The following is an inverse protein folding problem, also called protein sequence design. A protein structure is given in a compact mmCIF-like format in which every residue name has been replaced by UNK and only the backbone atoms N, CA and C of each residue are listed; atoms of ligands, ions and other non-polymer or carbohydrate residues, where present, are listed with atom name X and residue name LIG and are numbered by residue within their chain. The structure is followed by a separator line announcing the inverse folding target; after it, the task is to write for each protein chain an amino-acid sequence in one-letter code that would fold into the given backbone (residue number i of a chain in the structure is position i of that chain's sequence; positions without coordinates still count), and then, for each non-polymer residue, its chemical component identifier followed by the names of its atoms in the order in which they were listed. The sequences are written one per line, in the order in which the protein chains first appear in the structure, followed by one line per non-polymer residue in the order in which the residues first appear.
data_IF_246513898221
#
_entry.id   IF_246513898221
#
_cell.length_a   1.000
_cell.length_b   1.000
_cell.length_c   1.000
_cell.angle_alpha   90.00
_cell.angle_beta   90.00
_cell.angle_gamma   90.00
#
_symmetry.space_group_name_H-M   'P 1'
#
loop_
_entity.id
_entity.type
_entity.pdbx_description
1 polymer ?
#
# COMPACT_ATOMS: atom_id res chain seq x y z
N UNK A 1 -19.25 -9.02 3.94
CA UNK A 1 -18.90 -9.82 5.36
C UNK A 1 -18.74 -9.33 6.43
N UNK A 2 -20.29 -9.00 7.32
CA UNK A 2 -19.55 -8.19 8.67
C UNK A 2 -18.33 -9.18 9.36
N UNK A 3 -18.60 -10.32 9.20
CA UNK A 3 -17.43 -11.03 10.31
C UNK A 3 -16.08 -11.05 9.74
N UNK A 4 -16.08 -11.15 8.55
CA UNK A 4 -14.18 -11.39 7.57
C UNK A 4 -13.81 -9.96 8.08
N UNK A 5 -14.43 -8.96 7.77
CA UNK A 5 -13.86 -7.47 8.09
C UNK A 5 -13.86 -6.71 9.31
N UNK A 6 -14.23 -7.94 10.05
CA UNK A 6 -13.95 -7.45 11.88
C UNK A 6 -14.93 -5.83 12.06
N UNK A 7 -16.24 -5.78 11.44
CA UNK A 7 -16.98 -5.14 11.88
C UNK A 7 -18.13 -5.25 12.60
N UNK A 8 -18.21 -6.49 13.22
CA UNK A 8 -19.54 -7.27 14.25
C UNK A 8 -19.73 -6.33 15.31
N UNK A 9 -18.98 -6.07 16.03
CA UNK A 9 -19.06 -4.61 17.10
C UNK A 9 -19.67 -3.71 16.73
N UNK A 10 -19.00 -2.99 15.22
CA UNK A 10 -19.46 -2.14 14.48
C UNK A 10 -20.78 -1.55 14.28
N UNK A 11 -21.43 -2.85 13.69
CA UNK A 11 -22.86 -3.29 13.08
C UNK A 11 -23.98 -3.16 14.41
N UNK A 12 -23.22 -3.84 15.40
CA UNK A 12 -24.19 -4.16 16.56
C UNK A 12 -24.32 -2.95 17.33
N UNK A 13 -23.40 -2.04 17.27
CA UNK A 13 -23.35 -0.15 17.88
C UNK A 13 -24.12 0.27 17.22
N UNK A 14 -23.78 0.31 15.94
CA UNK A 14 -24.35 1.61 14.97
C UNK A 14 -25.15 1.15 13.82
N UNK A 15 -26.18 -0.02 13.64
CA UNK A 15 -27.32 -0.61 13.08
C UNK A 15 -27.68 0.40 11.60
N UNK A 16 -28.09 1.59 12.10
CA UNK A 16 -28.46 2.37 11.50
C UNK A 16 -27.08 2.97 10.14
N UNK A 17 -26.18 3.07 10.38
CA UNK A 17 -25.16 3.22 9.85
C UNK A 17 -24.06 2.17 8.80
N UNK A 18 -24.54 1.05 9.40
CA UNK A 18 -24.18 0.07 8.43
C UNK A 18 -25.20 -0.89 7.36
N UNK A 19 -24.97 -1.47 6.35
CA UNK A 19 -25.11 -2.10 4.80
C UNK A 19 -24.48 -3.11 4.66
N UNK A 20 -25.20 -4.32 5.06
CA UNK A 20 -24.79 -5.77 4.66
C UNK A 20 -25.08 -6.03 3.31
N UNK A 21 -24.18 -5.74 2.14
CA UNK A 21 -24.73 -5.71 0.43
C UNK A 21 -24.40 -7.55 -0.04
N UNK A 22 -23.85 -7.96 1.23
CA UNK A 22 -23.63 -9.65 0.37
C UNK A 22 -22.12 -9.78 -0.13
N UNK A 23 -22.37 -10.55 -1.61
CA UNK A 23 -21.06 -11.00 -2.47
C UNK A 23 -21.57 -9.66 -3.36
N UNK A 24 -21.70 -8.67 -3.55
CA UNK A 24 -22.10 -7.55 -4.55
C UNK A 24 -21.19 -6.91 -4.32
N UNK A 25 -19.77 -6.70 -5.11
CA UNK A 25 -18.89 -5.67 -4.20
C UNK A 25 -19.32 -4.14 -5.41
N UNK A 26 -19.57 -4.67 -6.96
CA UNK A 26 -20.04 -3.60 -7.47
C UNK A 26 -21.22 -2.97 -7.34
N UNK A 27 -22.44 -3.33 -6.29
CA UNK A 27 -23.59 -2.83 -6.04
C UNK A 27 -22.63 -2.01 -4.73
N UNK A 28 -22.07 -2.49 -3.82
CA UNK A 28 -21.45 -1.86 -2.98
C UNK A 28 -20.71 -0.40 -3.03
N UNK A 29 -19.83 -0.59 -4.16
CA UNK A 29 -19.39 0.72 -5.06
C UNK A 29 -20.42 1.65 -5.27
N UNK A 30 -21.05 1.56 -5.93
CA UNK A 30 -22.10 1.96 -6.95
C UNK A 30 -23.54 2.79 -5.62
N UNK A 31 -24.05 2.13 -4.54
CA UNK A 31 -24.41 2.61 -3.44
C UNK A 31 -23.90 3.67 -2.57
N UNK A 32 -22.32 3.03 -2.74
CA UNK A 32 -21.63 4.38 -1.83
C UNK A 32 -21.17 5.74 -2.81
N UNK A 33 -21.26 5.45 -3.92
CA UNK A 33 -21.29 6.23 -4.79
C UNK A 33 -22.43 7.33 -4.22
N UNK A 34 -24.07 6.99 -4.10
CA UNK A 34 -25.16 7.49 -3.68
C UNK A 34 -25.24 8.03 -2.64
N UNK A 35 -24.65 7.09 -1.89
CA UNK A 35 -24.61 7.90 -0.30
C UNK A 35 -23.67 9.01 -0.34
N UNK A 36 -22.71 9.34 -1.19
CA UNK A 36 -21.78 10.34 -1.33
C UNK A 36 -22.76 11.66 -1.71
N UNK A 37 -23.15 11.40 -2.90
CA UNK A 37 -23.67 12.84 -3.52
C UNK A 37 -24.82 12.86 -2.38
N UNK A 38 -25.30 12.04 -1.54
CA UNK A 38 -26.26 13.28 -0.34
C UNK A 38 -25.51 13.33 0.72
N UNK A 39 -24.29 14.03 0.68
CA UNK A 39 -23.22 14.07 1.82
C UNK A 39 -22.64 13.26 2.50
N UNK A 40 -23.10 12.08 2.52
CA UNK A 40 -22.73 10.73 3.23
C UNK A 40 -21.24 10.55 3.44
N UNK A 41 -20.23 10.20 4.23
CA UNK A 41 -18.90 9.65 4.07
C UNK A 41 -19.01 8.17 4.01
N UNK A 42 -19.05 7.17 3.23
CA UNK A 42 -19.16 6.19 2.89
C UNK A 42 -18.12 4.89 3.21
N UNK A 43 -18.05 4.34 3.87
CA UNK A 43 -16.37 3.25 3.81
C UNK A 43 -17.12 2.19 3.43
N UNK A 44 -16.08 1.37 2.14
CA UNK A 44 -16.65 0.61 1.63
C UNK A 44 -15.37 -0.25 1.99
N UNK A 45 -15.71 -1.77 2.96
CA UNK A 45 -14.85 -2.70 3.78
C UNK A 45 -14.96 -3.82 2.52
N UNK A 46 -14.07 -4.29 1.96
CA UNK A 46 -14.14 -5.40 1.00
C UNK A 46 -12.47 -5.82 0.59
N UNK A 47 -12.52 -7.34 0.79
CA UNK A 47 -11.12 -7.74 0.62
C UNK A 47 -10.58 -6.59 -0.63
N UNK A 48 -9.35 -6.92 -1.15
CA UNK A 48 -8.41 -6.35 -2.14
C UNK A 48 -9.12 -7.02 -3.10
N UNK A 49 -8.82 -8.19 -3.03
CA UNK A 49 -8.77 -9.50 -4.46
C UNK A 49 -10.04 -9.50 -5.00
N UNK A 50 -11.40 -9.17 -4.23
CA UNK A 50 -12.86 -9.11 -4.55
C UNK A 50 -13.30 -7.06 -5.13
N UNK A 51 -12.76 -7.00 -4.54
CA UNK A 51 -12.85 -4.97 -5.25
C UNK A 51 -12.43 -5.14 -6.53
N UNK A 52 -11.69 -6.26 -7.31
CA UNK A 52 -11.29 -6.30 -8.53
C UNK A 52 -12.69 -6.62 -9.69
N UNK A 53 -14.30 -6.74 -8.66
CA UNK A 53 -15.05 -6.97 -9.50
C UNK A 53 -16.22 -5.58 -9.27
N UNK A 54 -15.57 -4.66 -9.02
CA UNK A 54 -16.13 -3.26 -8.95
C UNK A 54 -15.27 -2.36 -9.46
N UNK A 55 -13.81 -2.62 -10.24
CA UNK A 55 -13.22 -1.76 -10.73
C UNK A 55 -13.73 -0.61 -12.03
N UNK A 56 -14.60 -1.31 -12.64
CA UNK A 56 -15.12 -0.24 -13.42
C UNK A 56 -16.10 0.59 -12.96
N UNK A 57 -16.98 0.00 -11.76
CA UNK A 57 -17.52 1.19 -10.57
C UNK A 57 -16.74 2.21 -10.08
N UNK A 58 -15.87 1.74 -9.74
CA UNK A 58 -14.83 2.86 -8.68
C UNK A 58 -14.58 4.21 -9.59
N UNK A 59 -14.23 3.41 -11.35
CA UNK A 59 -13.52 4.56 -12.40
C UNK A 59 -15.08 5.14 -12.82
N UNK A 60 -16.20 4.70 -13.03
CA UNK A 60 -17.53 5.67 -13.59
C UNK A 60 -18.34 6.12 -12.64
N UNK A 61 -18.48 5.21 -11.31
CA UNK A 61 -19.23 5.54 -10.45
C UNK A 61 -18.46 6.99 -9.15
N UNK A 62 -17.57 6.35 -8.77
CA UNK A 62 -16.20 7.32 -8.11
C UNK A 62 -15.75 7.97 -8.57
N UNK A 63 -14.54 7.58 -8.91
CA UNK A 63 -13.62 8.62 -9.37
C UNK A 63 -13.87 9.17 -10.57
N UNK A 64 -14.69 9.28 -11.76
CA UNK A 64 -14.71 10.51 -12.83
C UNK A 64 -15.56 11.43 -11.97
N UNK A 65 -16.32 11.47 -11.31
CA UNK A 65 -17.10 12.34 -10.44
C UNK A 65 -16.91 12.69 -9.21
N UNK A 66 -15.52 12.37 -8.55
CA UNK A 66 -14.38 13.13 -7.31
C UNK A 66 -15.51 12.75 -6.24
N UNK A 67 -15.90 11.61 -6.23
CA UNK A 67 -16.91 11.25 -5.14
C UNK A 67 -16.37 11.19 -3.27
N UNK A 68 -16.06 11.16 -2.39
CA UNK A 68 -15.52 11.10 -0.85
C UNK A 68 -15.96 9.77 -0.53
N UNK A 69 -15.55 8.68 -1.53
CA UNK A 69 -15.65 7.30 -0.58
C UNK A 69 -14.73 6.57 -0.26
N UNK A 70 -14.28 6.01 0.63
CA UNK A 70 -13.43 5.55 1.52
C UNK A 70 -13.19 3.95 1.37
N UNK A 71 -12.16 3.39 0.62
CA UNK A 71 -11.95 1.89 -0.09
C UNK A 71 -11.21 1.97 1.35
N UNK A 72 -11.58 0.61 2.59
CA UNK A 72 -10.97 -0.31 3.11
C UNK A 72 -10.60 -1.22 3.05
N UNK A 73 -9.53 -1.95 1.87
CA UNK A 73 -9.09 -3.02 1.28
C UNK A 73 -8.34 -3.85 2.15
N UNK A 74 -8.88 -5.15 2.99
CA UNK A 74 -8.55 -5.72 3.74
C UNK A 74 -7.92 -6.27 2.94
N UNK A 75 -6.70 -7.70 3.90
CA UNK A 75 -6.33 -8.82 2.53
C UNK A 75 -5.09 -7.99 1.84
N UNK A 76 -4.63 -7.14 1.33
CA UNK A 76 -3.87 -6.70 0.58
C UNK A 76 -2.17 -7.45 1.07
N UNK A 77 -2.40 -7.91 -0.40
CA UNK A 77 -0.84 -8.39 -0.50
C UNK A 77 -1.18 -10.14 -0.20
N UNK A 78 -0.27 -10.90 0.01
CA UNK A 78 -0.15 -12.35 0.43
C UNK A 78 -1.34 -12.77 1.71
N UNK A 79 -2.51 -13.77 1.87
CA UNK A 79 -3.03 -13.71 2.47
C UNK A 79 -3.10 -15.23 3.43
N UNK A 80 -1.78 -15.87 3.20
CA UNK A 80 -1.67 -17.20 3.42
C UNK A 80 -2.36 -18.58 2.93
N UNK A 81 -2.75 -19.23 3.93
CA UNK A 81 -3.74 -20.54 3.81
C UNK A 81 -4.98 -20.00 3.00
N UNK A 82 -5.83 -19.21 3.07
CA UNK A 82 -6.90 -19.03 1.61
C UNK A 82 -6.50 -18.88 0.02
N UNK A 83 -4.72 -18.55 -0.15
CA UNK A 83 -4.12 -19.03 -1.45
C UNK A 83 -5.05 -18.28 -3.16
N UNK A 84 -4.17 -18.66 -3.82
CA UNK A 84 -4.13 -17.88 -4.72
C UNK A 84 -5.37 -16.46 -5.33
N UNK A 85 -6.93 -17.66 -5.03
CA UNK A 85 -7.91 -16.77 -5.20
C UNK A 85 -8.46 -15.28 -4.23
N UNK A 86 -7.33 -15.22 -3.22
CA UNK A 86 -7.58 -14.37 -1.83
C UNK A 86 -6.61 -13.77 -2.08
N UNK A 87 -5.21 -13.85 -2.58
CA UNK A 87 -4.30 -13.03 -2.73
C UNK A 87 -4.53 -11.54 -2.87
N UNK A 88 -4.67 -10.63 -2.61
CA UNK A 88 -4.81 -8.92 -2.40
C UNK A 88 -3.19 -8.41 -3.58
N UNK A 89 -3.02 -8.79 -4.50
CA UNK A 89 -1.62 -8.73 -5.28
C UNK A 89 -1.54 -7.71 -6.17
N UNK A 90 -2.66 -7.34 -6.50
CA UNK A 90 -3.12 -6.32 -7.87
C UNK A 90 -3.12 -5.17 -7.56
N UNK A 91 -4.40 -4.97 -6.57
CA UNK A 91 -4.61 -3.73 -6.00
C UNK A 91 -3.71 -2.71 -6.14
N UNK A 92 -2.45 -2.64 -6.16
CA UNK A 92 -1.70 -1.38 -6.43
C UNK A 92 -1.74 -0.92 -7.97
N UNK A 93 -2.07 -1.75 -9.01
CA UNK A 93 -1.34 -1.88 -10.23
C UNK A 93 -2.89 -1.08 -10.77
N UNK A 94 -3.80 -2.06 -10.80
CA UNK A 94 -5.20 -1.88 -11.17
C UNK A 94 -5.64 0.01 -11.06
N UNK A 95 -5.12 0.39 -9.36
CA UNK A 95 -6.02 1.55 -8.93
C UNK A 95 -4.91 2.47 -9.51
N UNK A 96 -3.98 2.61 -9.53
CA UNK A 96 -2.75 3.87 -9.86
C UNK A 96 -2.99 4.14 -11.35
N UNK A 97 -3.79 3.06 -12.15
CA UNK A 97 -4.04 3.70 -13.30
C UNK A 97 -5.58 4.69 -13.59
N UNK A 98 -6.24 4.59 -12.40
CA UNK A 98 -7.53 5.35 -12.10
C UNK A 98 -6.92 7.05 -12.04
N UNK A 99 -7.74 7.42 -12.46
CA UNK A 99 -7.29 8.97 -12.15
C UNK A 99 -8.45 10.01 -11.00
N UNK A 100 -7.71 10.83 -10.22
CA UNK A 100 -8.45 11.02 -8.95
C UNK A 100 -8.50 10.49 -7.70
N UNK A 101 -7.84 9.66 -7.73
CA UNK A 101 -7.87 8.83 -6.64
C UNK A 101 -6.76 8.25 -5.78
N UNK A 102 -6.61 8.67 -4.36
CA UNK A 102 -5.72 8.56 -3.31
C UNK A 102 -5.36 6.92 -2.95
N UNK A 103 -4.22 6.72 -2.88
CA UNK A 103 -4.13 5.01 -2.46
C UNK A 103 -2.99 5.42 -1.27
N UNK A 104 -3.38 4.94 -0.29
CA UNK A 104 -2.25 4.53 0.88
C UNK A 104 -2.30 3.05 1.47
N UNK A 105 -0.97 3.08 2.33
CA UNK A 105 -0.54 1.82 2.34
C UNK A 105 -0.32 1.89 4.11
N UNK A 106 -0.71 1.61 4.94
CA UNK A 106 -0.28 1.79 6.66
C UNK A 106 0.66 1.07 6.87
N UNK A 107 2.34 1.02 7.07
CA UNK A 107 3.17 0.46 7.88
C UNK A 107 2.49 -0.23 8.74
N UNK A 108 1.72 0.23 9.74
CA UNK A 108 1.56 -0.69 11.34
C UNK A 108 -0.32 -0.32 11.09
N UNK A 109 -0.49 -0.50 12.91
CA UNK A 109 -2.12 -0.29 12.84
C UNK A 109 -2.59 1.21 13.70
N UNK A 110 -0.88 2.07 14.06
CA UNK A 110 -1.64 3.27 13.80
C UNK A 110 -1.25 4.26 13.35
N UNK A 111 -0.59 4.04 11.87
CA UNK A 111 -0.50 4.70 10.77
C UNK A 111 -2.38 4.04 9.97
N UNK A 112 -2.90 3.21 10.41
CA UNK A 112 -4.29 3.16 9.65
C UNK A 112 -5.29 3.84 10.29
N UNK A 113 -4.80 3.91 11.64
CA UNK A 113 -6.25 4.31 12.39
C UNK A 113 -5.77 5.98 11.70
N UNK A 114 -4.45 6.46 11.72
CA UNK A 114 -4.56 7.97 11.45
C UNK A 114 -5.08 8.21 9.97
N UNK A 115 -4.18 7.25 8.65
CA UNK A 115 -4.69 7.06 7.79
C UNK A 115 -6.47 7.31 7.45
N UNK A 116 -7.38 5.85 7.87
CA UNK A 116 -8.79 6.30 8.09
C UNK A 116 -9.37 7.85 8.76
N UNK A 117 -8.65 8.07 9.56
CA UNK A 117 -9.05 9.46 10.05
C UNK A 117 -8.49 10.67 9.16
N UNK A 118 -7.39 10.49 8.47
CA UNK A 118 -7.00 11.81 7.67
C UNK A 118 -8.23 11.29 6.07
N UNK A 119 -8.71 9.92 5.64
CA UNK A 119 -9.86 10.09 5.01
C UNK A 119 -11.31 10.97 5.07
N UNK A 120 -11.73 10.52 6.59
CA UNK A 120 -12.49 10.81 7.01
C UNK A 120 -12.63 12.70 6.78
N UNK A 121 -11.49 13.34 6.68
CA UNK A 121 -11.88 14.89 6.85
C UNK A 121 -11.24 14.86 5.19
N UNK A 122 -10.90 14.38 4.38
CA UNK A 122 -11.03 14.40 2.68
C UNK A 122 -12.48 14.08 2.23
N UNK A 123 -12.77 15.31 1.88
CA UNK A 123 -14.36 15.85 1.30
C UNK A 123 -14.23 15.72 -0.23
N UNK A 124 -13.20 15.05 -0.68
CA UNK A 124 -13.11 16.07 -2.42
C UNK A 124 -12.49 14.99 -3.39
N UNK A 125 -12.53 13.66 -2.71
CA UNK A 125 -11.68 12.66 -3.62
C UNK A 125 -11.62 11.20 -3.56
N UNK A 126 -12.15 10.08 -4.34
CA UNK A 126 -12.11 9.33 -3.47
C UNK A 126 -10.66 8.96 -2.78
N UNK A 127 -10.69 7.81 -1.83
CA UNK A 127 -9.26 7.55 -1.11
C UNK A 127 -9.63 6.11 -0.81
N UNK A 128 -8.23 5.10 -1.12
CA UNK A 128 -8.21 3.98 -0.64
C UNK A 128 -6.95 3.54 0.20
N UNK A 129 -7.16 2.77 1.22
CA UNK A 129 -6.57 2.18 2.09
C UNK A 129 -6.51 0.72 2.42
N UNK A 130 -5.12 0.29 1.98
CA UNK A 130 -4.69 -0.89 1.47
C UNK A 130 -4.11 -1.62 2.88
N UNK A 131 -4.35 -2.73 3.54
CA UNK A 131 -3.93 -3.44 4.71
C UNK A 131 -3.73 -4.53 4.37
N UNK A 132 -2.67 -5.74 5.48
CA UNK A 132 -3.06 -7.10 5.37
C UNK A 132 -3.79 -7.92 6.30
N UNK A 133 -3.97 -8.93 5.88
CA UNK A 133 -4.41 -9.86 7.02
C UNK A 133 -3.27 -10.31 8.27
N UNK A 134 -2.69 -9.21 9.13
CA UNK A 134 -1.49 -9.36 9.97
C UNK A 134 -2.76 -8.81 11.23
N UNK A 135 -1.65 -9.58 12.37
CA UNK A 135 -1.77 -8.09 13.82
C UNK A 135 -1.13 -7.16 14.04
N UNK A 136 -1.45 -6.00 13.86
CA UNK A 136 -0.24 -5.20 14.06
C UNK A 136 0.58 -5.58 15.38
N UNK A 137 1.76 -5.26 15.08
CA UNK A 137 2.60 -5.39 16.54
C UNK A 137 2.95 -4.61 17.30
N UNK A 138 2.20 -3.20 16.48
CA UNK A 138 1.98 -2.09 17.89
C UNK A 138 0.39 -1.27 17.80
N UNK A 139 -0.51 -1.12 18.17
CA UNK A 139 -1.57 -0.52 18.69
C UNK A 139 -1.44 0.26 19.62
N UNK A 140 -1.64 2.05 19.58
CA UNK A 140 -1.29 2.16 21.19
C UNK A 140 -2.52 3.12 20.80
N UNK A 141 -3.38 3.25 22.13
CA UNK A 141 -4.96 3.90 21.98
C UNK A 141 -4.38 5.23 22.63
N UNK A 142 -4.01 6.42 21.30
CA UNK A 142 -3.81 7.47 21.29
C UNK A 142 -4.96 8.08 20.42
N UNK A 143 -5.59 9.10 20.58
CA UNK A 143 -6.27 9.77 19.54
C UNK A 143 -5.56 10.08 17.93
N UNK A 144 -6.52 9.86 16.98
CA UNK A 144 -5.69 9.67 15.59
C UNK A 144 -5.39 11.09 15.35
N UNK A 145 -4.50 11.20 14.59
CA UNK A 145 -3.36 12.28 13.63
C UNK A 145 -4.04 12.24 12.73
N UNK A 146 -4.08 13.58 12.18
CA UNK A 146 -4.58 13.35 10.12
C UNK A 146 -2.84 13.62 10.24
N UNK A 147 -2.47 13.17 8.50
CA UNK A 147 -1.55 12.44 8.07
C UNK A 147 -1.40 14.08 6.80
N UNK A 148 -0.59 14.35 6.29
CA UNK A 148 -0.71 15.10 5.09
C UNK A 148 -0.82 14.30 3.69
N UNK A 149 -1.62 14.46 3.53
CA UNK A 149 -1.73 13.67 1.96
C UNK A 149 -0.67 13.71 1.01
N UNK A 150 -0.38 12.49 0.19
CA UNK A 150 1.01 12.69 0.02
C UNK A 150 2.37 12.42 0.35
N UNK A 151 2.42 12.65 1.71
CA UNK A 151 3.80 13.35 2.69
C UNK A 151 4.44 11.72 2.69
N UNK A 152 5.65 11.10 2.61
CA UNK A 152 6.51 10.13 3.15
C UNK A 152 6.87 10.17 4.49
N UNK A 153 7.90 9.21 5.32
CA UNK A 153 8.76 9.49 6.43
C UNK A 153 9.53 8.67 6.64
N UNK A 154 10.38 9.64 6.71
CA UNK A 154 12.08 8.75 6.96
C UNK A 154 12.30 8.04 7.84
N UNK A 155 12.34 7.42 8.04
CA UNK A 155 12.37 6.31 9.37
C UNK A 155 13.83 6.11 9.73
N UNK A 156 15.30 6.25 8.34
CA UNK A 156 16.58 5.75 9.21
C UNK A 156 17.02 7.03 7.80
N UNK A 157 18.13 7.32 7.94
CA UNK A 157 19.01 8.47 7.56
C UNK A 157 19.95 7.43 6.74
N UNK A 158 20.46 7.53 5.57
CA UNK A 158 21.66 6.76 4.85
C UNK A 158 22.28 7.80 3.47
N UNK A 159 22.96 7.11 3.31
CA UNK A 159 23.59 7.84 1.82
C UNK A 159 24.15 7.37 1.09
N UNK A 160 24.06 5.76 0.75
CA UNK A 160 24.82 4.55 -0.02
C UNK A 160 23.51 4.21 -0.85
N UNK A 161 22.30 3.70 -0.44
CA UNK A 161 20.91 3.49 -1.01
C UNK A 161 19.38 3.57 -0.37
N UNK A 162 18.82 4.02 -1.20
CA UNK A 162 17.66 4.27 -1.13
C UNK A 162 16.27 3.42 -0.73
N UNK A 163 16.45 3.34 0.23
CA UNK A 163 14.86 2.18 0.42
C UNK A 163 13.81 2.65 0.43
N UNK A 164 12.81 2.48 -0.64
CA UNK A 164 11.28 3.25 -0.54
C UNK A 164 9.79 1.96 -0.43
N UNK A 165 10.10 1.76 0.95
CA UNK A 165 9.16 0.69 1.12
C UNK A 165 7.33 1.15 1.29
N UNK A 166 6.45 0.32 1.08
CA UNK A 166 5.37 0.72 0.87
C UNK A 166 4.67 -0.33 2.41
N UNK A 167 3.82 -0.14 2.72
CA UNK A 167 3.04 -0.53 3.41
C UNK A 167 3.48 -1.58 5.18
N UNK A 168 2.91 -2.90 4.73
CA UNK A 168 3.99 -4.19 5.19
C UNK A 168 4.94 -4.40 5.03
N UNK A 169 5.98 -3.82 3.91
CA UNK A 169 7.04 -4.09 3.53
C UNK A 169 8.40 -3.16 4.77
N UNK A 170 7.29 -2.03 5.06
CA UNK A 170 8.30 -1.31 6.20
C UNK A 170 9.09 -2.48 6.90
N UNK A 171 8.45 -2.67 7.48
CA UNK A 171 9.20 -3.57 8.85
C UNK A 171 10.59 -4.54 8.65
N UNK A 172 10.17 -4.93 7.39
CA UNK A 172 11.15 -5.80 6.63
C UNK A 172 12.38 -5.02 6.03
N UNK A 173 11.74 -3.45 5.61
CA UNK A 173 13.00 -2.88 5.44
C UNK A 173 14.20 -2.38 6.33
N UNK A 174 12.96 -1.81 7.95
CA UNK A 174 13.90 -1.86 9.13
C UNK A 174 15.09 -2.95 9.41
N UNK A 175 14.34 -4.18 9.15
CA UNK A 175 15.64 -5.12 9.38
C UNK A 175 16.59 -5.82 8.63
N UNK A 176 16.44 -5.04 7.15
CA UNK A 176 17.52 -4.85 6.23
C UNK A 176 18.37 -4.05 6.08
N UNK A 177 17.97 -2.77 6.49
CA UNK A 177 18.84 -1.71 7.09
C UNK A 177 19.82 -2.05 8.10
N UNK A 178 19.30 -2.70 9.21
CA UNK A 178 20.32 -3.48 10.17
C UNK A 178 21.37 -4.39 9.54
N UNK A 179 21.23 -5.01 8.87
CA UNK A 179 21.84 -6.32 7.99
C UNK A 179 22.65 -5.46 7.17
N UNK A 180 22.34 -4.21 6.24
CA UNK A 180 23.17 -3.83 5.41
C UNK A 180 24.22 -2.71 6.33
N UNK A 181 23.86 -1.83 7.33
CA UNK A 181 24.79 -1.68 8.15
C UNK A 181 25.65 -2.54 8.81
N UNK A 182 25.48 -3.73 8.96
CA UNK A 182 26.58 -4.76 9.43
C UNK A 182 27.69 -5.11 8.43
N UNK A 183 27.35 -4.48 7.18
CA UNK A 183 27.99 -4.79 5.51
C UNK A 183 28.85 -3.31 5.71
N UNK A 184 28.55 -2.28 6.29
CA UNK A 184 28.62 -1.34 5.83
C UNK A 184 28.56 -0.17 4.39
N UNK A 185 27.31 -0.93 4.55
CA UNK A 185 26.20 0.06 3.91
C UNK A 185 25.53 1.15 4.45
N UNK A 186 25.49 2.52 4.16
CA UNK A 186 24.27 2.76 4.66
C UNK A 186 23.28 3.50 3.81
N UNK A 187 21.95 2.94 4.57
CA UNK A 187 20.74 2.52 3.69
C UNK A 187 20.16 4.11 4.05
N UNK A 188 18.88 4.36 3.36
CA UNK A 188 18.06 5.47 4.00
C UNK A 188 16.90 4.55 3.85
N UNK A 189 15.52 4.55 4.78
CA UNK A 189 14.40 3.53 4.71
C UNK A 189 13.60 4.77 4.85
N UNK A 190 12.42 4.50 3.54
CA UNK A 190 11.27 5.60 3.78
C UNK A 190 9.98 5.10 3.45
N UNK A 191 9.27 5.00 4.62
CA UNK A 191 7.87 4.52 4.61
C UNK A 191 6.76 5.21 3.43
N UNK A 192 6.73 4.78 2.24
CA UNK A 192 5.53 5.14 1.17
C UNK A 192 4.45 4.90 1.77
N UNK A 193 3.89 5.89 2.72
CA UNK A 193 2.40 5.59 2.80
C UNK A 193 1.49 5.93 1.81
N UNK A 194 1.89 7.01 0.82
CA UNK A 194 1.20 7.08 -0.17
C UNK A 194 1.59 6.49 -1.41
N UNK A 195 1.01 6.15 -1.64
CA UNK A 195 1.07 5.22 -3.70
C UNK A 195 0.97 6.59 -4.16
N UNK A 196 -0.23 7.11 -3.63
CA UNK A 196 -1.02 7.82 -4.91
C UNK A 196 -1.81 9.10 -4.30
N UNK A 197 -1.13 10.44 -4.34
CA UNK A 197 -0.31 10.73 -5.19
C UNK A 197 1.33 10.26 -4.27
N UNK A 198 2.69 10.11 -5.12
CA UNK A 198 3.53 9.69 -4.35
C UNK A 198 3.94 11.69 -3.85
N UNK A 199 5.33 11.40 -3.29
CA UNK A 199 5.79 12.42 -2.40
C UNK A 199 6.83 13.04 -3.14
N UNK A 200 6.65 14.06 -4.20
CA UNK A 200 6.93 14.67 -5.26
C UNK A 200 8.06 15.31 -4.13
N UNK A 201 7.79 16.07 -3.38
CA UNK A 201 8.70 17.14 -2.48
C UNK A 201 10.06 16.43 -1.93
N UNK A 202 9.86 15.30 -1.72
CA UNK A 202 10.71 14.43 -0.91
C UNK A 202 11.40 13.46 -2.57
N UNK A 203 10.75 13.50 -3.47
CA UNK A 203 11.27 12.35 -4.69
C UNK A 203 12.39 13.62 -5.08
N UNK A 204 12.03 14.85 -5.49
CA UNK A 204 12.66 16.03 -6.05
C UNK A 204 13.93 16.18 -5.07
N UNK A 205 13.94 16.47 -3.65
CA UNK A 205 14.65 16.58 -2.99
C UNK A 205 15.77 15.57 -2.64
N UNK A 206 15.44 14.46 -2.89
CA UNK A 206 16.34 13.03 -2.32
C UNK A 206 16.81 12.14 -3.28
N UNK A 207 15.98 11.81 -4.38
CA UNK A 207 16.16 10.85 -5.58
C UNK A 207 17.70 11.38 -6.02
N UNK A 208 17.94 12.25 -6.08
CA UNK A 208 19.07 13.05 -7.33
C UNK A 208 20.29 12.37 -6.24
N UNK A 209 20.39 12.51 -4.99
CA UNK A 209 21.06 12.13 -4.02
C UNK A 209 21.82 10.85 -4.34
N UNK A 210 20.92 9.72 -4.21
CA UNK A 210 21.24 8.27 -4.46
C UNK A 210 21.13 7.36 -5.83
N UNK A 211 22.24 7.18 -6.02
CA UNK A 211 22.61 6.39 -7.28
C UNK A 211 21.62 4.81 -7.55
N UNK A 212 21.81 4.78 -6.24
CA UNK A 212 21.16 3.46 -5.78
C UNK A 212 19.65 3.41 -5.34
N UNK A 213 18.65 3.05 -6.03
CA UNK A 213 17.49 3.10 -5.33
C UNK A 213 16.84 1.43 -5.04
N UNK A 214 16.17 1.48 -4.22
CA UNK A 214 15.30 0.18 -4.01
C UNK A 214 13.64 0.43 -3.70
N UNK A 215 12.52 -0.22 -4.55
CA UNK A 215 11.53 0.19 -4.37
C UNK A 215 10.79 -1.43 -3.85
N UNK A 216 10.27 -1.36 -2.41
CA UNK A 216 9.57 -2.70 -2.03
C UNK A 216 8.35 -2.54 -1.60
N UNK A 217 7.21 -3.39 -2.20
CA UNK A 217 6.25 -3.49 -1.80
C UNK A 217 5.21 -5.05 -2.07
N UNK A 218 4.66 -5.39 -1.41
CA UNK A 218 3.91 -6.45 -1.23
C UNK A 218 2.61 -6.45 -2.47
N UNK A 219 3.27 -6.00 -3.30
CA UNK A 219 2.18 -6.27 -4.81
C UNK A 219 3.13 -6.32 -5.68
N UNK A 220 2.22 -7.13 -7.30
CA UNK A 220 2.79 -7.71 -8.52
C UNK A 220 3.86 -5.78 -8.68
N UNK A 221 5.22 -6.32 -9.34
CA UNK A 221 5.96 -5.21 -9.50
C UNK A 221 5.40 -4.48 -11.09
N UNK A 222 4.90 -5.69 -11.93
CA UNK A 222 3.84 -4.78 -13.39
C UNK A 222 2.73 -4.22 -12.82
N UNK A 223 2.70 -2.54 -13.35
CA UNK A 223 2.34 -1.64 -12.93
C UNK A 223 2.11 -0.99 -11.42
N UNK A 224 3.38 -1.84 -10.59
CA UNK A 224 3.28 -1.46 -9.44
C UNK A 224 3.97 -0.19 -8.57
N UNK A 225 4.30 0.06 -7.34
CA UNK A 225 4.42 1.22 -6.90
C UNK A 225 5.94 1.75 -7.77
N UNK A 226 6.77 0.33 -7.71
CA UNK A 226 8.39 0.35 -8.33
C UNK A 226 8.23 1.15 -9.81
N UNK A 227 7.72 0.56 -10.81
CA UNK A 227 7.12 1.03 -12.12
C UNK A 227 6.61 2.47 -12.05
N UNK A 228 6.34 2.96 -11.05
CA UNK A 228 5.44 4.19 -10.97
C UNK A 228 6.87 5.66 -10.56
N UNK A 229 7.89 4.55 -9.59
CA UNK A 229 8.80 5.76 -9.19
C UNK A 229 10.25 5.99 -10.31
N UNK A 230 9.83 4.43 -11.04
CA UNK A 230 10.69 4.71 -12.50
C UNK A 230 10.31 5.59 -13.37
N UNK A 231 8.85 5.77 -13.58
CA UNK A 231 8.55 6.44 -14.76
C UNK A 231 8.77 8.12 -14.13
N UNK A 232 8.81 8.20 -12.74
CA UNK A 232 8.91 9.69 -12.70
C UNK A 232 9.95 10.04 -12.33
N UNK A 233 10.97 9.16 -12.33
CA UNK A 233 12.58 9.30 -12.30
C UNK A 233 13.02 9.57 -13.65
N UNK A 234 12.31 8.70 -14.57
CA UNK A 234 12.65 8.75 -16.42
C UNK A 234 12.32 10.58 -17.08
N UNK A 235 11.07 10.80 -16.13
CA UNK A 235 10.06 12.59 -16.45
C UNK A 235 11.30 13.78 -16.42
N UNK A 236 11.69 13.40 -14.59
CA UNK A 236 12.66 13.93 -14.66
C UNK A 236 14.00 14.14 -14.77
N UNK A 237 14.40 12.99 -15.68
CA UNK A 237 15.92 12.61 -16.42
C UNK A 237 16.82 12.93 -15.47
N UNK A 238 16.26 12.06 -13.95
CA UNK A 238 17.25 11.11 -12.93
C UNK A 238 17.95 10.20 -13.31
N UNK A 239 19.18 10.45 -13.55
CA UNK A 239 20.10 9.01 -13.58
C UNK A 239 20.15 8.41 -12.43
N UNK A 240 19.56 7.23 -11.88
CA UNK A 240 19.78 6.75 -11.16
C UNK A 240 19.62 4.90 -11.48
N UNK A 241 19.92 3.97 -10.45
CA UNK A 241 19.40 2.42 -10.92
C UNK A 241 18.65 2.52 -9.47
N UNK A 242 17.81 1.85 -10.27
CA UNK A 242 16.19 1.31 -9.97
C UNK A 242 15.82 -0.14 -9.63
N UNK A 243 16.36 -0.60 -8.21
CA UNK A 243 15.37 -2.15 -8.07
C UNK A 243 14.61 -2.24 -7.94
N UNK A 244 13.58 -3.00 -8.26
CA UNK A 244 11.97 -3.10 -8.30
C UNK A 244 12.08 -4.20 -7.22
N UNK A 245 11.39 -4.48 -6.14
CA UNK A 245 10.83 -5.93 -5.35
C UNK A 245 9.51 -6.08 -4.84
N UNK A 246 9.00 -6.88 -5.47
CA UNK A 246 7.43 -7.48 -5.01
C UNK A 246 7.47 -8.75 -5.48
N UNK A 247 5.78 -8.51 -5.94
CA UNK A 247 5.78 -9.89 -5.98
C UNK A 247 5.68 -10.20 -7.31
N UNK A 248 6.45 -11.34 -7.99
CA UNK A 248 6.08 -11.69 -9.23
C UNK A 248 5.13 -12.02 -9.92
N UNK A 249 5.34 -11.70 -11.44
CA UNK A 249 3.86 -11.94 -12.49
C UNK A 249 3.79 -13.16 -12.23
N UNK A 250 3.65 -14.14 -11.35
CA UNK A 250 2.68 -15.51 -11.15
C UNK A 250 1.68 -15.79 -9.98
N UNK A 251 0.95 -16.20 -10.55
CA UNK A 251 -0.26 -16.54 -9.73
C UNK A 251 0.87 -17.50 -8.66
N UNK A 252 0.40 -17.49 -7.00
CA UNK A 252 1.36 -18.11 -5.89
C UNK A 252 0.14 -18.61 -5.18
N UNK A 253 0.47 -19.68 -4.99
CA UNK A 253 -0.22 -21.17 -4.37
C UNK A 253 -0.40 -20.74 -2.70
N UNK A 254 -1.19 -21.59 -2.47
CA UNK A 254 -1.53 -21.46 -0.82
C UNK A 254 -0.54 -21.98 0.30
N UNK A 255 -0.29 -21.18 1.57
CA UNK A 255 0.64 -21.81 2.38
C UNK A 255 1.03 -20.88 3.24
N UNK A 256 1.05 -21.44 4.65
CA UNK A 256 2.09 -20.62 5.46
C UNK A 256 2.62 -18.95 5.25
N UNK A 257 1.97 -17.80 4.81
CA UNK A 257 2.55 -16.78 4.40
C UNK A 257 3.90 -16.27 4.52
N UNK A 258 4.78 -16.85 5.64
CA UNK A 258 5.91 -16.31 5.77
C UNK A 258 6.37 -17.36 4.72
N UNK A 259 5.98 -18.60 4.80
CA UNK A 259 6.96 -19.39 3.47
C UNK A 259 6.51 -19.19 1.98
N UNK A 260 5.73 -18.57 1.59
CA UNK A 260 5.43 -17.87 0.92
C UNK A 260 5.91 -16.81 0.11
N UNK A 261 5.88 -15.83 0.97
CA UNK A 261 6.66 -14.51 1.03
C UNK A 261 8.45 -15.18 0.52
N UNK A 262 9.18 -16.08 1.36
CA UNK A 262 10.33 -16.93 1.18
C UNK A 262 10.52 -17.26 -0.19
N UNK A 263 9.16 -18.06 -0.87
CA UNK A 263 9.37 -18.62 -1.75
C UNK A 263 9.32 -17.64 -3.24
N UNK A 264 8.54 -16.54 -2.79
CA UNK A 264 8.66 -15.36 -4.04
C UNK A 264 9.90 -14.41 -3.88
N UNK A 265 10.63 -14.56 -2.66
CA UNK A 265 11.72 -13.90 -2.32
C UNK A 265 12.08 -12.27 -1.52
N UNK A 266 10.05 -12.26 -1.08
CA UNK A 266 10.46 -10.84 -0.34
C UNK A 266 10.46 -11.43 1.25
N UNK A 267 11.00 -12.33 2.07
CA UNK A 267 11.53 -12.68 3.22
C UNK A 267 12.81 -11.73 3.67
N UNK A 268 13.04 -11.53 4.49
CA UNK A 268 13.84 -10.10 4.93
C UNK A 268 15.48 -10.66 4.35
N UNK A 269 16.08 -12.10 4.17
CA UNK A 269 17.15 -12.58 3.86
C UNK A 269 17.41 -12.28 2.81
N UNK A 270 16.63 -12.79 1.91
CA UNK A 270 16.63 -12.63 0.38
C UNK A 270 16.04 -11.55 0.03
N UNK A 271 15.59 -10.69 0.43
CA UNK A 271 15.39 -9.16 0.05
C UNK A 271 17.04 -8.33 0.29
N UNK A 272 17.36 -8.69 1.56
CA UNK A 272 18.82 -8.48 1.66
C UNK A 272 19.79 -8.97 0.76
N UNK A 273 20.22 -9.78 0.51
CA UNK A 273 20.99 -10.45 -0.04
C UNK A 273 20.45 -9.66 -2.35
N UNK A 274 19.41 -9.64 -2.40
CA UNK A 274 19.36 -9.04 -3.87
C UNK A 274 19.69 -7.65 -3.41
N UNK A 275 19.42 -6.87 -2.32
CA UNK A 275 19.94 -5.13 -2.13
C UNK A 275 21.62 -5.13 -2.01
N UNK A 276 22.22 -6.27 -1.34
CA UNK A 276 23.69 -6.09 -1.09
C UNK A 276 24.37 -6.45 -2.48
N UNK A 277 23.59 -7.42 -3.30
CA UNK A 277 25.01 -7.82 -4.23
C UNK A 277 23.99 -6.46 -5.76
N UNK A 278 22.87 -5.38 -5.30
CA UNK A 278 22.66 -4.79 -6.10
C UNK A 278 23.56 -3.65 -5.77
N UNK A 279 24.10 -3.41 -4.80
CA UNK A 279 25.00 -1.91 -4.78
C UNK A 279 26.30 -2.31 -4.64
N UNK A 280 27.05 -3.49 -4.41
CA UNK A 280 28.21 -3.99 -5.19
C UNK A 280 28.52 -3.93 -6.45
N UNK A 281 27.03 -4.49 -7.44
CA UNK A 281 27.65 -4.43 -9.50
C UNK A 281 27.31 -3.04 -9.42
N UNK A 282 27.10 -2.16 -9.13
CA UNK A 282 27.18 -0.45 -9.11
C UNK A 282 28.15 0.36 -8.66
N UNK A 283 29.28 -0.74 -8.05
CA UNK A 283 30.25 0.22 -7.40
C UNK A 283 31.85 -0.29 -8.60
N UNK A 284 31.41 -1.27 -9.51
CA UNK A 284 32.58 -1.71 -10.57
C UNK A 284 32.19 -1.23 -11.75
#
# INVERSE_FOLDING_TARGET
MREGTGLVEYSSRFPERFYDVGIAEGHAVTFSGGLSTEGKIPVVAIYSTFLQRAFDHIIHDIALQNLPVIFCMDRSGLVGEDGATHHGVLDISYLRCIQNIIISAPKDGNELRDLLYTATLNTTKPFTIRYPKEQSVKFEEKSPQKIEIGSWEVLKEGSDVLVLAVGSMVSKSLEIHNMLMEKGISSEVVNCRFIKPMDENYLNESLPKYKLVVTIEEGVTDGGFGEGVINWSNKKNIENSILTLGVPNRFVDHGPRNILLEEIGLDSMTLFEKIYNFSRKSNE
#
